data_IF_422864249522
#
_entry.id   IF_422864249522
#
_cell.length_a   1.000
_cell.length_b   1.000
_cell.length_c   1.000
_cell.angle_alpha   90.00
_cell.angle_beta   90.00
_cell.angle_gamma   90.00
#
_symmetry.space_group_name_H-M   'P 1'
#
loop_
_entity.id
_entity.type
_entity.pdbx_description
1 polymer ?
#
# COMPACT_ATOMS: atom_id res chain seq x y z
N UNK A 1 -14.10 -8.05 -6.62
CA UNK A 1 -14.13 -6.71 -5.55
C UNK A 1 -15.60 -6.87 -5.31
N UNK A 2 -16.16 -7.27 -3.82
CA UNK A 2 -17.64 -6.93 -3.64
C UNK A 2 -17.51 -5.22 -3.53
N UNK A 3 -18.38 -4.92 -4.33
CA UNK A 3 -19.35 -3.66 -4.72
C UNK A 3 -18.92 -2.99 -2.69
N UNK A 4 -17.89 -2.02 -2.52
CA UNK A 4 -18.30 -1.73 -1.26
C UNK A 4 -18.61 -0.16 -1.77
N UNK A 5 -20.54 -0.42 -1.38
CA UNK A 5 -20.97 0.83 -1.22
C UNK A 5 -20.33 1.77 -0.30
N UNK A 6 -20.60 3.22 -0.64
CA UNK A 6 -19.22 3.97 -0.13
C UNK A 6 -19.27 3.89 1.49
N UNK A 7 -18.58 3.42 2.68
CA UNK A 7 -18.43 3.38 3.59
C UNK A 7 -18.65 4.40 4.46
N UNK A 8 -19.65 5.09 4.84
CA UNK A 8 -19.43 6.00 6.03
C UNK A 8 -18.07 5.63 7.38
N UNK A 9 -17.77 4.66 7.17
CA UNK A 9 -16.69 4.25 8.63
C UNK A 9 -15.74 5.05 8.74
N UNK A 10 -15.36 5.48 7.02
CA UNK A 10 -13.80 5.79 6.71
C UNK A 10 -13.89 7.21 6.56
N UNK A 11 -15.01 7.74 6.75
CA UNK A 11 -15.64 9.22 6.86
C UNK A 11 -14.04 10.25 7.19
N UNK A 12 -13.31 11.25 6.92
CA UNK A 12 -12.52 12.27 7.32
C UNK A 12 -11.69 11.55 7.76
N UNK A 13 -11.37 10.19 7.79
CA UNK A 13 -10.13 9.10 8.43
C UNK A 13 -9.05 9.29 6.98
N UNK A 14 -7.85 9.12 7.48
CA UNK A 14 -6.76 8.92 7.20
C UNK A 14 -5.93 10.02 5.71
N UNK A 15 -6.48 11.35 6.44
CA UNK A 15 -6.64 12.73 5.52
C UNK A 15 -5.55 13.29 6.00
N UNK A 16 -5.41 12.88 7.58
CA UNK A 16 -3.94 13.84 8.06
C UNK A 16 -3.23 12.57 8.73
N UNK A 17 -2.22 12.46 8.41
CA UNK A 17 -1.06 11.47 9.37
C UNK A 17 -0.94 11.46 10.42
N UNK A 18 -0.75 12.96 11.18
CA UNK A 18 -1.08 12.69 12.40
C UNK A 18 -1.78 13.26 13.16
N UNK A 19 -3.26 13.47 12.63
CA UNK A 19 -4.00 14.06 13.55
C UNK A 19 -5.37 12.65 13.10
N UNK A 20 -6.00 12.17 13.92
CA UNK A 20 -7.43 11.43 14.02
C UNK A 20 -8.57 12.45 13.24
N UNK A 21 -9.35 11.49 12.80
CA UNK A 21 -10.78 12.28 12.03
C UNK A 21 -11.16 13.19 13.60
N UNK A 22 -11.22 12.69 14.73
CA UNK A 22 -11.62 13.02 16.03
C UNK A 22 -10.89 14.22 16.47
N UNK A 23 -9.96 14.65 15.89
CA UNK A 23 -8.64 15.49 16.44
C UNK A 23 -7.70 15.02 17.45
N UNK A 24 -7.43 13.87 17.85
CA UNK A 24 -6.60 13.39 18.25
C UNK A 24 -5.19 13.22 17.84
N UNK A 25 -4.15 13.34 18.92
CA UNK A 25 -3.08 12.85 17.95
C UNK A 25 -3.09 11.01 18.06
N UNK A 26 -2.37 10.86 16.33
CA UNK A 26 -2.57 9.55 15.83
C UNK A 26 -1.28 8.75 16.81
N UNK A 27 -1.89 7.48 16.94
CA UNK A 27 -0.68 6.52 17.49
C UNK A 27 0.44 6.16 16.43
N UNK A 28 1.94 6.15 16.33
CA UNK A 28 2.74 5.80 15.94
C UNK A 28 3.72 5.29 16.48
N UNK A 29 3.92 4.15 16.00
CA UNK A 29 5.64 3.39 15.81
C UNK A 29 6.48 3.30 15.05
N UNK A 30 7.72 3.81 15.08
CA UNK A 30 9.07 4.10 15.20
C UNK A 30 9.46 2.78 13.80
N UNK A 31 8.98 2.97 12.94
CA UNK A 31 10.08 1.60 11.91
C UNK A 31 11.74 1.64 12.05
N UNK A 32 12.16 0.58 13.16
CA UNK A 32 13.78 0.33 13.52
C UNK A 32 14.32 -0.37 13.10
N UNK A 33 13.24 -0.98 12.85
CA UNK A 33 14.85 -2.70 11.65
C UNK A 33 13.87 -3.35 11.03
N UNK A 34 13.39 -3.21 9.53
CA UNK A 34 12.67 -4.32 8.96
C UNK A 34 14.24 -5.09 9.44
N UNK A 35 13.64 -6.73 9.02
CA UNK A 35 14.16 -7.67 9.21
C UNK A 35 14.34 -8.46 7.12
N UNK A 36 13.38 -7.70 6.75
CA UNK A 36 12.58 -8.35 5.18
C UNK A 36 11.72 -7.01 4.86
N UNK A 37 12.44 -6.76 3.72
CA UNK A 37 11.48 -5.67 3.09
C UNK A 37 10.86 -6.02 1.61
N UNK A 38 9.73 -5.66 1.77
CA UNK A 38 8.79 -6.35 -0.13
C UNK A 38 8.82 -5.02 -0.36
N UNK A 39 9.08 -4.91 -1.82
CA UNK A 39 8.54 -3.94 -2.86
C UNK A 39 7.87 -4.25 -3.60
N UNK A 40 6.11 -4.41 -4.03
CA UNK A 40 5.30 -4.43 -4.69
C UNK A 40 5.52 -3.67 -6.39
N UNK A 41 5.54 -4.10 -7.35
CA UNK A 41 6.23 -3.56 -8.81
C UNK A 41 4.47 -3.46 -9.66
N UNK A 42 3.97 -3.22 -8.92
CA UNK A 42 2.12 -3.09 -9.96
C UNK A 42 1.67 -4.52 -10.08
N UNK A 43 0.28 -4.79 -10.78
CA UNK A 43 -0.26 -5.86 -10.70
C UNK A 43 -0.51 -6.56 -12.16
N UNK A 44 0.32 -6.00 -13.39
CA UNK A 44 -0.22 -6.87 -14.05
C UNK A 44 0.92 -7.71 -14.51
N UNK A 45 0.77 -8.66 -14.92
CA UNK A 45 0.77 -10.25 -15.28
C UNK A 45 0.65 -10.75 -16.26
N UNK A 46 1.52 -11.79 -16.71
CA UNK A 46 1.48 -12.02 -18.36
C UNK A 46 0.43 -13.48 -18.06
N UNK A 47 0.40 -14.12 -16.78
CA UNK A 47 -0.99 -14.85 -17.10
C UNK A 47 -1.55 -14.36 -15.43
N UNK A 48 -3.30 -15.25 -15.33
CA UNK A 48 -4.54 -15.00 -14.32
C UNK A 48 -3.91 -16.28 -13.99
N UNK A 49 -3.71 -16.45 -12.37
CA UNK A 49 -3.33 -17.22 -11.67
C UNK A 49 -4.68 -17.75 -10.77
N UNK A 50 -5.27 -18.64 -10.96
CA UNK A 50 -6.62 -19.16 -9.86
C UNK A 50 -6.00 -19.05 -8.54
N UNK A 51 -4.87 -18.47 -7.86
CA UNK A 51 -4.71 -18.75 -6.98
C UNK A 51 -3.44 -17.61 -6.22
N UNK A 52 -3.59 -16.09 -7.07
CA UNK A 52 -2.94 -14.83 -7.28
C UNK A 52 -3.18 -14.13 -6.10
N UNK A 53 -2.89 -13.90 -5.02
CA UNK A 53 -2.67 -13.25 -3.74
C UNK A 53 -3.74 -11.98 -4.10
N UNK A 54 -2.63 -11.29 -4.97
CA UNK A 54 -3.07 -9.57 -5.36
C UNK A 54 -4.36 -9.86 -6.78
N UNK A 55 -4.91 -10.36 -7.26
CA UNK A 55 -5.35 -11.51 -8.57
C UNK A 55 -4.68 -10.44 -9.70
N UNK A 56 -3.13 -10.39 -9.83
CA UNK A 56 -2.42 -10.15 -10.97
C UNK A 56 -3.18 -10.52 -12.08
N UNK A 57 -2.99 -10.14 -13.24
CA UNK A 57 -3.15 -10.69 -14.63
C UNK A 57 -2.92 -9.41 -15.69
N UNK A 58 -3.01 -9.78 -17.09
CA UNK A 58 -2.68 -9.14 -18.41
C UNK A 58 -3.52 -7.63 -17.78
N UNK A 59 -4.67 -7.61 -17.33
CA UNK A 59 -5.63 -6.19 -17.34
C UNK A 59 -5.61 -5.91 -16.40
N UNK A 60 -5.39 -6.55 -15.16
CA UNK A 60 -5.08 -6.09 -13.72
C UNK A 60 -4.00 -5.04 -13.77
N UNK A 61 -4.48 -3.36 -13.73
CA UNK A 61 -3.26 -2.38 -13.44
C UNK A 61 -4.14 -1.81 -12.39
N UNK A 62 -3.99 -2.60 -11.66
CA UNK A 62 -4.80 -1.51 -9.83
C UNK A 62 -3.47 -0.83 -9.33
N UNK A 63 -2.07 -1.44 -8.89
CA UNK A 63 -1.56 -0.73 -8.27
C UNK A 63 -0.13 0.05 -9.04
N UNK A 64 0.14 0.83 -8.47
CA UNK A 64 1.27 1.97 -9.19
C UNK A 64 2.74 1.24 -9.43
N UNK A 65 3.34 1.14 -10.25
CA UNK A 65 4.55 1.31 -10.59
C UNK A 65 5.81 1.79 -10.15
N UNK A 66 7.02 1.19 -9.46
CA UNK A 66 7.85 1.63 -8.58
C UNK A 66 9.22 2.05 -9.60
N UNK A 67 9.76 3.01 -9.30
CA UNK A 67 11.37 3.01 -9.98
C UNK A 67 11.97 2.02 -9.66
N UNK A 68 13.05 1.95 -9.92
CA UNK A 68 14.43 1.18 -9.26
C UNK A 68 15.15 2.70 -8.74
N UNK A 69 15.01 4.00 -8.51
CA UNK A 69 15.42 4.90 -8.06
C UNK A 69 14.49 5.79 -6.32
N UNK A 70 13.15 4.88 -7.24
CA UNK A 70 12.44 5.28 -5.73
C UNK A 70 12.74 4.02 -4.76
N UNK A 71 13.22 2.65 -5.57
CA UNK A 71 13.66 1.61 -4.90
C UNK A 71 15.02 1.95 -3.81
N UNK A 72 15.64 2.37 -4.29
CA UNK A 72 17.04 2.98 -4.13
C UNK A 72 16.74 3.82 -2.42
N UNK A 73 16.15 4.71 -2.91
CA UNK A 73 15.65 5.82 -1.70
C UNK A 73 14.45 5.30 -0.49
N UNK A 74 14.32 4.09 -0.82
CA UNK A 74 13.30 3.82 0.37
C UNK A 74 14.86 2.49 1.36
N UNK A 75 15.96 2.23 0.64
CA UNK A 75 16.99 1.55 0.72
C UNK A 75 17.73 2.01 1.76
N UNK A 76 18.06 3.38 1.24
CA UNK A 76 18.50 4.45 2.44
C UNK A 76 18.23 4.77 3.94
N UNK A 77 16.70 4.37 3.54
CA UNK A 77 15.84 4.74 4.63
C UNK A 77 15.46 3.70 5.66
N UNK A 78 16.30 2.36 4.96
CA UNK A 78 15.98 1.41 5.93
C UNK A 78 17.26 1.18 7.04
N UNK A 79 18.28 1.66 6.65
CA UNK A 79 19.46 1.43 7.57
C UNK A 79 19.61 3.38 8.79
#
# INVERSE_FOLDING_TARGET
MKDLAASTANFGKFRDRQVTADGQVRAHVALTRPDTLWFNTGTLCNIACANCYVDSSPTNDALAYISAAEVADFLDQAT
#
